data_IF_403146107898
#
_entry.id   IF_403146107898
#
_cell.length_a   1.000
_cell.length_b   1.000
_cell.length_c   1.000
_cell.angle_alpha   90.00
_cell.angle_beta   90.00
_cell.angle_gamma   90.00
#
_symmetry.space_group_name_H-M   'P 1'
#
loop_
_entity.id
_entity.type
_entity.pdbx_description
1 polymer ?
#
# COMPACT_ATOMS: atom_id res chain seq x y z
N UNK A 1 -33.29 27.22 63.69
CA UNK A 1 -32.69 26.05 62.75
C UNK A 1 -32.52 25.91 61.38
N UNK A 2 -33.19 27.29 60.51
CA UNK A 2 -32.92 27.59 58.81
C UNK A 2 -31.55 28.15 58.67
N UNK A 3 -31.11 28.83 59.43
CA UNK A 3 -29.83 28.99 59.14
C UNK A 3 -28.62 28.06 59.72
N UNK A 4 -28.64 27.72 60.53
CA UNK A 4 -27.07 26.64 60.88
C UNK A 4 -27.45 25.70 60.06
N UNK A 5 -28.67 25.09 59.37
CA UNK A 5 -28.48 23.94 58.41
C UNK A 5 -28.05 24.72 56.93
N UNK A 6 -28.00 25.51 57.06
CA UNK A 6 -27.69 26.44 55.59
C UNK A 6 -26.25 26.63 55.63
N UNK A 7 -25.45 27.19 56.94
CA UNK A 7 -24.35 26.97 57.60
C UNK A 7 -23.17 25.25 57.27
N UNK A 8 -23.81 24.53 57.78
CA UNK A 8 -23.35 23.46 57.89
C UNK A 8 -23.31 22.78 56.71
N UNK A 9 -24.22 22.94 55.53
CA UNK A 9 -24.43 22.26 54.17
C UNK A 9 -23.26 23.47 53.35
N UNK A 10 -22.93 24.56 53.64
CA UNK A 10 -21.38 25.43 52.91
C UNK A 10 -20.47 24.80 53.63
N UNK A 11 -20.42 24.59 54.64
CA UNK A 11 -19.20 24.56 55.82
C UNK A 11 -18.79 22.33 55.01
N UNK A 12 -19.92 21.91 54.54
CA UNK A 12 -20.06 20.63 54.26
C UNK A 12 -19.41 20.83 52.68
N UNK A 13 -19.92 21.52 51.84
CA UNK A 13 -19.34 21.56 50.55
C UNK A 13 -18.03 22.31 50.27
N UNK A 14 -17.69 23.31 50.98
CA UNK A 14 -16.09 23.94 51.38
C UNK A 14 -15.45 22.85 51.96
N UNK A 15 -15.25 21.70 52.49
CA UNK A 15 -14.46 21.03 53.03
C UNK A 15 -14.17 19.39 52.02
N UNK A 16 -15.56 19.36 50.93
CA UNK A 16 -15.74 18.20 49.63
C UNK A 16 -14.90 18.73 49.06
N UNK A 17 -14.41 20.06 48.64
CA UNK A 17 -13.78 20.85 47.45
C UNK A 17 -12.55 20.62 47.73
N UNK A 18 -12.02 21.09 49.02
CA UNK A 18 -10.70 21.19 49.43
C UNK A 18 -10.10 19.92 50.01
N UNK A 19 -10.51 18.69 49.78
CA UNK A 19 -10.57 17.71 49.78
C UNK A 19 -10.09 16.97 48.19
N UNK A 20 -10.82 17.37 47.44
CA UNK A 20 -10.94 16.80 45.91
C UNK A 20 -9.69 17.77 45.29
N UNK A 21 -9.69 19.18 45.59
CA UNK A 21 -8.06 19.50 45.37
C UNK A 21 -7.05 19.05 45.73
N UNK A 22 -6.66 18.39 47.27
CA UNK A 22 -5.94 17.47 47.70
C UNK A 22 -5.54 16.04 47.31
N UNK A 23 -6.52 15.45 46.18
CA UNK A 23 -6.16 14.36 45.57
C UNK A 23 -5.30 15.00 44.76
N UNK A 24 -5.63 16.11 43.59
CA UNK A 24 -4.87 16.38 42.95
C UNK A 24 -3.52 16.78 43.27
N UNK A 25 -3.22 17.29 44.56
CA UNK A 25 -2.08 17.86 45.10
C UNK A 25 -1.29 16.33 45.16
N UNK A 26 -1.65 15.79 45.83
CA UNK A 26 -1.16 14.43 45.76
C UNK A 26 -1.01 13.46 44.78
N UNK A 27 -2.01 13.50 43.89
CA UNK A 27 -1.28 12.72 42.81
C UNK A 27 -0.52 13.50 41.81
N UNK A 28 0.16 14.66 42.09
CA UNK A 28 1.18 15.43 41.56
C UNK A 28 2.45 14.38 42.72
N UNK A 29 2.66 14.49 43.18
CA UNK A 29 3.43 14.15 44.53
C UNK A 29 3.80 12.46 43.80
N UNK A 30 2.56 11.53 43.52
CA UNK A 30 2.87 10.19 43.09
C UNK A 30 3.78 10.29 41.39
N UNK A 31 3.13 11.68 40.91
CA UNK A 31 3.53 11.50 39.61
C UNK A 31 5.12 11.36 39.46
N UNK A 32 5.59 12.22 40.17
CA UNK A 32 7.06 13.16 40.58
C UNK A 32 7.69 11.89 41.11
N UNK A 33 7.53 10.89 41.87
CA UNK A 33 7.90 9.38 42.78
C UNK A 33 7.25 8.36 41.99
N UNK A 34 7.06 8.57 40.56
CA UNK A 34 7.06 7.28 39.31
C UNK A 34 6.15 6.28 40.05
N UNK A 35 4.82 6.76 40.80
CA UNK A 35 3.96 5.37 41.34
C UNK A 35 2.66 6.27 40.47
N UNK A 36 2.72 5.81 38.67
CA UNK A 36 2.46 6.49 37.85
C UNK A 36 0.42 5.39 37.98
N UNK A 37 0.26 4.37 38.68
CA UNK A 37 -1.21 3.70 38.53
C UNK A 37 -1.62 4.38 39.72
N UNK A 38 -1.15 5.11 41.08
CA UNK A 38 -1.74 5.56 42.04
C UNK A 38 -1.94 7.38 41.94
N UNK A 39 -1.22 7.80 40.99
CA UNK A 39 -1.28 8.95 40.44
C UNK A 39 -2.34 9.25 39.39
N UNK A 40 -2.64 8.51 38.32
CA UNK A 40 -3.77 7.97 37.83
C UNK A 40 -5.16 7.64 38.19
N UNK A 41 -4.78 6.87 39.53
CA UNK A 41 -6.58 6.44 40.28
C UNK A 41 -6.53 7.98 41.03
N UNK A 42 -6.07 8.53 41.70
CA UNK A 42 -6.37 10.01 42.15
C UNK A 42 -6.55 10.91 41.39
N UNK A 43 -5.92 11.40 40.21
CA UNK A 43 -6.20 12.02 39.28
C UNK A 43 -7.73 11.85 38.89
N UNK A 44 -8.04 10.84 38.12
CA UNK A 44 -9.49 10.37 37.85
C UNK A 44 -10.62 10.51 38.73
N UNK A 45 -10.34 10.02 39.64
CA UNK A 45 -11.60 10.18 41.38
C UNK A 45 -11.40 11.38 41.24
N UNK A 46 -10.35 12.67 41.28
CA UNK A 46 -10.79 13.79 41.47
C UNK A 46 -11.61 14.62 40.45
N UNK A 47 -11.43 14.41 38.94
CA UNK A 47 -11.76 14.52 37.97
C UNK A 47 -13.20 14.34 37.88
N UNK A 48 -13.73 13.44 38.46
CA UNK A 48 -15.35 13.10 38.30
C UNK A 48 -16.05 14.41 39.60
N UNK A 49 -15.35 15.49 40.14
CA UNK A 49 -16.16 16.49 40.76
C UNK A 49 -16.22 17.57 40.35
N UNK A 50 -17.06 18.48 40.70
CA UNK A 50 -17.33 19.60 39.75
C UNK A 50 -16.28 20.94 40.02
N UNK A 51 -15.80 20.70 41.11
CA UNK A 51 -14.85 21.83 41.85
C UNK A 51 -13.03 21.56 40.82
N UNK A 52 -12.79 20.56 40.60
CA UNK A 52 -11.94 20.25 39.32
C UNK A 52 -12.01 20.53 38.34
N UNK A 53 -13.10 19.83 37.33
CA UNK A 53 -13.56 20.18 36.42
C UNK A 53 -13.58 21.61 35.47
N UNK A 54 -13.89 22.82 36.66
CA UNK A 54 -13.37 23.92 35.95
C UNK A 54 -12.02 24.68 36.65
N UNK A 55 -10.97 23.52 37.26
CA UNK A 55 -10.17 23.90 37.28
C UNK A 55 -8.47 23.65 36.22
N UNK A 56 -7.88 24.75 35.86
CA UNK A 56 -6.81 24.43 35.01
C UNK A 56 -5.60 23.75 35.15
N UNK A 57 -5.44 23.84 36.62
CA UNK A 57 -3.95 22.91 37.50
C UNK A 57 -4.46 21.22 37.46
N UNK A 58 -6.00 21.17 37.56
CA UNK A 58 -6.33 20.20 37.38
C UNK A 58 -6.06 19.33 36.26
N UNK A 59 -6.04 19.52 35.01
CA UNK A 59 -6.31 19.39 33.92
C UNK A 59 -4.98 19.02 33.49
N UNK A 60 -4.22 20.55 33.56
CA UNK A 60 -2.97 19.88 33.11
C UNK A 60 -1.99 18.97 33.86
N UNK A 61 -2.33 18.68 35.37
CA UNK A 61 -1.83 17.75 35.84
C UNK A 61 -2.44 16.27 35.41
N UNK A 62 -3.23 15.90 35.35
CA UNK A 62 -3.97 14.91 34.40
C UNK A 62 -3.39 14.56 32.56
N UNK A 63 -2.59 15.88 32.19
CA UNK A 63 -2.31 15.61 30.54
C UNK A 63 -1.04 14.81 31.30
N UNK A 64 -0.44 15.82 32.44
CA UNK A 64 1.02 15.03 32.26
C UNK A 64 0.97 13.49 33.14
N UNK A 65 0.28 13.18 33.46
CA UNK A 65 -0.05 12.13 34.15
C UNK A 65 0.21 11.12 33.04
N UNK A 66 -1.18 11.24 32.37
CA UNK A 66 -1.57 10.63 31.00
C UNK A 66 -0.10 10.54 30.09
N UNK A 67 0.65 11.65 29.87
CA UNK A 67 1.63 11.46 28.80
C UNK A 67 2.70 10.63 29.41
N UNK A 68 2.83 10.77 30.84
CA UNK A 68 3.82 10.02 31.68
C UNK A 68 3.66 8.44 31.53
N UNK A 69 2.29 7.97 31.77
CA UNK A 69 2.07 6.18 31.37
C UNK A 69 2.51 5.95 30.13
N UNK A 70 1.76 6.64 28.82
CA UNK A 70 2.72 6.55 27.43
C UNK A 70 3.97 6.59 27.22
N UNK A 71 4.60 7.35 27.84
CA UNK A 71 6.52 7.59 28.03
C UNK A 71 6.71 6.40 28.48
N UNK A 72 6.13 5.88 29.65
CA UNK A 72 6.66 4.57 30.52
C UNK A 72 7.74 3.63 29.53
N UNK A 73 8.88 3.05 30.23
CA UNK A 73 9.25 1.96 29.82
C UNK A 73 8.66 0.81 30.45
N UNK A 74 8.00 0.87 31.44
CA UNK A 74 7.37 0.22 32.13
C UNK A 74 5.94 -0.68 31.52
N UNK A 75 6.09 -1.61 31.00
CA UNK A 75 5.04 -2.28 30.57
C UNK A 75 2.90 -2.06 31.23
N UNK A 76 3.39 -2.59 32.26
CA UNK A 76 2.43 -2.52 32.88
C UNK A 76 1.79 -0.73 33.31
N UNK A 77 2.21 -0.17 33.42
CA UNK A 77 2.00 1.47 33.46
C UNK A 77 1.54 1.84 31.63
N UNK A 78 1.75 1.02 30.93
CA UNK A 78 1.53 1.61 29.27
C UNK A 78 0.07 1.09 29.47
N UNK A 79 -0.19 -0.21 30.01
CA UNK A 79 -1.61 -1.21 30.14
C UNK A 79 -2.41 -0.57 30.70
N UNK A 80 -2.54 0.51 31.50
CA UNK A 80 -3.33 0.75 32.67
C UNK A 80 -4.31 1.88 31.49
N UNK A 81 -3.66 2.11 30.43
CA UNK A 81 -4.72 3.00 29.53
C UNK A 81 -3.93 3.33 27.62
N UNK A 82 -4.42 2.12 26.76
CA UNK A 82 -4.03 2.44 25.65
C UNK A 82 -4.68 3.29 25.10
N UNK A 83 -4.96 4.69 25.05
CA UNK A 83 -5.57 5.73 24.89
C UNK A 83 -5.02 7.03 25.84
N UNK A 84 -3.82 6.65 25.98
CA UNK A 84 -3.13 7.86 27.66
C UNK A 84 -2.48 9.16 26.68
N UNK A 85 -2.19 8.63 25.83
CA UNK A 85 -1.78 10.20 24.96
C UNK A 85 -2.87 10.67 24.20
N UNK A 86 -4.00 10.39 23.79
CA UNK A 86 -5.24 11.17 23.99
C UNK A 86 -5.62 12.11 24.61
N UNK A 87 -5.58 11.08 25.71
CA UNK A 87 -6.50 11.70 27.19
C UNK A 87 -5.60 12.43 27.87
N UNK A 88 -4.02 12.75 27.37
CA UNK A 88 -3.00 13.53 27.28
C UNK A 88 -3.40 14.95 26.99
N UNK A 89 -3.60 14.94 25.81
CA UNK A 89 -3.95 16.00 24.40
C UNK A 89 -5.36 16.38 25.13
N UNK A 90 -6.35 16.00 24.96
CA UNK A 90 -7.73 16.34 25.46
C UNK A 90 -7.47 17.13 27.09
N UNK A 91 -6.56 16.70 27.72
CA UNK A 91 -6.38 17.03 29.06
C UNK A 91 -5.91 19.06 28.70
N UNK A 92 -4.53 18.87 28.13
CA UNK A 92 -4.27 20.36 27.89
C UNK A 92 -5.41 20.79 26.77
N UNK A 93 -6.04 20.41 25.67
CA UNK A 93 -6.69 21.31 25.51
C UNK A 93 -7.67 22.24 26.53
N UNK A 94 -8.20 21.48 27.22
CA UNK A 94 -9.01 21.84 28.38
C UNK A 94 -7.95 23.05 29.34
N UNK A 95 -6.92 22.91 29.36
CA UNK A 95 -5.69 24.09 30.23
C UNK A 95 -6.08 25.32 29.27
N UNK A 96 -5.89 25.12 28.02
CA UNK A 96 -6.04 26.42 27.32
C UNK A 96 -7.59 27.02 26.96
N UNK A 97 -8.13 26.08 27.16
CA UNK A 97 -9.92 26.84 26.99
C UNK A 97 -9.91 27.39 28.65
N UNK A 98 -9.77 26.95 29.57
CA UNK A 98 -9.54 27.16 30.72
C UNK A 98 -8.96 28.12 31.04
N UNK A 99 -7.61 28.51 30.84
CA UNK A 99 -6.20 29.13 30.83
C UNK A 99 -6.87 30.61 30.67
N UNK A 100 -8.22 31.34 31.01
CA UNK A 100 -7.49 32.81 30.53
C UNK A 100 -6.75 33.66 31.27
N UNK A 101 -6.10 33.39 31.57
CA UNK A 101 -4.43 34.28 32.33
C UNK A 101 -3.24 33.87 31.89
N UNK A 102 -3.41 33.04 31.21
CA UNK A 102 -2.13 32.54 30.14
C UNK A 102 -0.92 32.04 31.11
N UNK A 103 -1.69 31.23 32.29
CA UNK A 103 -0.53 31.04 33.56
C UNK A 103 0.63 30.12 33.26
N UNK A 104 0.55 29.22 31.50
CA UNK A 104 1.23 28.21 31.71
C UNK A 104 1.77 27.75 29.77
N UNK A 105 2.41 29.12 29.72
CA UNK A 105 2.67 29.06 28.09
C UNK A 105 4.03 28.57 28.16
N UNK A 106 5.23 28.64 28.54
CA UNK A 106 6.04 28.03 28.24
C UNK A 106 6.02 26.00 28.74
N UNK A 107 5.18 25.90 29.55
CA UNK A 107 4.81 24.46 30.45
C UNK A 107 4.44 24.13 29.11
N UNK A 108 3.47 24.29 28.61
CA UNK A 108 2.44 23.83 27.70
C UNK A 108 3.48 23.79 26.05
N UNK A 109 3.82 24.40 25.99
CA UNK A 109 4.89 24.59 25.05
C UNK A 109 5.61 23.56 24.86
N UNK A 110 6.36 23.10 26.15
CA UNK A 110 7.32 21.89 26.32
C UNK A 110 6.29 20.59 26.12
N UNK A 111 4.95 20.38 26.66
CA UNK A 111 4.27 19.38 26.83
C UNK A 111 4.02 19.33 24.86
N UNK A 112 3.31 19.89 23.95
CA UNK A 112 3.08 20.14 22.65
C UNK A 112 4.37 19.39 22.29
N UNK A 113 5.47 20.00 22.73
CA UNK A 113 6.33 19.19 21.89
C UNK A 113 6.86 17.90 22.21
N UNK A 114 6.60 17.56 23.15
CA UNK A 114 6.76 16.06 23.91
C UNK A 114 5.51 15.43 23.29
N UNK A 115 4.70 15.97 22.92
CA UNK A 115 3.72 15.41 22.31
C UNK A 115 3.41 14.94 21.04
N UNK A 116 3.89 16.05 20.37
CA UNK A 116 4.01 15.63 18.61
C UNK A 116 4.91 14.55 18.28
N UNK A 117 6.17 14.35 19.33
CA UNK A 117 6.90 13.40 19.43
C UNK A 117 6.21 11.58 19.56
N UNK A 118 5.33 12.08 21.01
CA UNK A 118 4.82 10.61 21.55
C UNK A 118 3.57 10.48 20.52
N UNK A 119 2.94 10.93 19.54
CA UNK A 119 1.93 10.74 18.48
C UNK A 119 2.83 10.65 17.37
N UNK A 120 3.92 10.70 17.20
CA UNK A 120 4.35 10.36 15.75
C UNK A 120 5.25 8.42 16.03
N UNK A 121 5.77 8.50 17.39
CA UNK A 121 5.80 7.21 17.65
C UNK A 121 4.54 6.03 18.21
N UNK A 122 3.23 6.97 18.37
CA UNK A 122 2.42 5.60 18.50
C UNK A 122 2.13 6.00 16.75
N UNK A 123 1.95 6.89 16.03
CA UNK A 123 1.63 6.56 14.36
C UNK A 123 2.36 5.31 13.92
N UNK A 124 3.25 5.10 14.12
CA UNK A 124 4.48 4.04 14.23
C UNK A 124 4.35 3.09 14.59
N UNK A 125 4.03 2.78 15.85
CA UNK A 125 3.57 1.49 16.46
C UNK A 125 2.69 0.90 15.65
N UNK A 126 1.41 2.09 15.57
CA UNK A 126 0.15 1.44 14.91
C UNK A 126 0.00 0.70 13.59
N UNK A 127 1.24 1.40 12.48
CA UNK A 127 1.51 1.44 11.59
C UNK A 127 1.71 0.29 11.11
N UNK A 128 2.78 -0.34 12.35
CA UNK A 128 3.40 -1.50 12.22
C UNK A 128 2.69 -2.71 12.68
N UNK A 129 1.19 -2.27 13.75
CA UNK A 129 0.53 -3.24 13.61
C UNK A 129 -0.76 -2.84 12.70
N UNK A 130 -0.56 -2.80 11.80
CA UNK A 130 -1.54 -2.47 10.72
C UNK A 130 -2.87 -1.83 11.15
N UNK A 131 -2.97 -1.08 11.85
CA UNK A 131 -4.39 -0.12 12.49
C UNK A 131 -3.60 1.22 11.82
N UNK A 132 -3.65 1.29 10.13
CA UNK A 132 -3.75 2.43 9.18
C UNK A 132 -4.72 3.52 9.91
N UNK A 133 -5.81 3.34 9.93
CA UNK A 133 -6.52 4.35 10.69
C UNK A 133 -6.66 5.53 11.43
N UNK A 134 -5.96 4.57 12.75
CA UNK A 134 -5.38 5.06 13.94
C UNK A 134 -4.02 5.50 13.87
N UNK A 135 -3.36 5.30 13.22
CA UNK A 135 -1.73 5.16 12.66
C UNK A 135 -2.14 6.87 12.33
N UNK A 136 -2.88 7.06 11.07
CA UNK A 136 -3.70 8.12 10.55
C UNK A 136 -3.97 9.38 10.93
N UNK A 137 -4.65 8.82 11.89
CA UNK A 137 -5.18 9.87 13.11
C UNK A 137 -4.09 10.56 14.19
N UNK A 138 -3.60 9.88 14.44
CA UNK A 138 -2.16 10.26 14.98
C UNK A 138 -1.21 11.16 14.26
N UNK A 139 -1.10 10.88 12.80
CA UNK A 139 -0.12 11.65 12.39
C UNK A 139 -0.91 12.93 11.97
N UNK A 140 -2.15 13.04 11.95
CA UNK A 140 -3.08 14.30 11.68
C UNK A 140 -3.12 15.08 13.33
N UNK A 141 -3.29 14.20 14.67
CA UNK A 141 -2.89 15.19 15.60
C UNK A 141 -1.41 15.83 15.61
N UNK A 142 -0.35 15.10 15.41
CA UNK A 142 0.74 15.89 15.66
C UNK A 142 0.98 17.21 13.93
N UNK A 143 -0.15 17.29 13.22
CA UNK A 143 0.12 18.50 12.24
C UNK A 143 -0.32 19.59 13.01
N UNK A 144 -2.05 18.64 13.66
CA UNK A 144 -2.93 19.56 14.69
C UNK A 144 -1.78 20.23 15.73
N UNK A 145 -1.04 19.79 15.96
CA UNK A 145 -0.15 20.14 17.27
C UNK A 145 0.54 21.49 17.38
N UNK A 146 1.60 20.87 16.02
CA UNK A 146 2.44 21.35 15.41
C UNK A 146 1.83 23.15 14.79
N UNK A 147 1.19 22.96 14.16
CA UNK A 147 0.51 24.13 13.81
C UNK A 147 -0.57 24.78 14.78
N UNK A 148 -0.42 24.57 15.67
CA UNK A 148 -1.34 25.08 17.18
C UNK A 148 -0.53 26.56 17.02
N UNK A 149 -1.36 27.90 17.50
CA UNK A 149 -0.75 28.65 18.10
C UNK A 149 0.22 28.75 19.60
N UNK A 150 0.27 27.70 20.37
CA UNK A 150 1.19 27.61 21.34
C UNK A 150 2.46 27.15 20.72
N UNK A 151 2.54 26.66 19.36
CA UNK A 151 4.05 26.21 18.62
C UNK A 151 4.10 27.18 18.35
N UNK A 152 3.42 28.10 17.36
CA UNK A 152 3.76 28.71 16.22
C UNK A 152 3.91 30.49 16.54
N UNK A 153 3.50 30.91 18.35
CA UNK A 153 3.63 32.06 18.40
C UNK A 153 5.25 33.14 18.10
N UNK A 154 5.69 32.40 18.05
CA UNK A 154 7.29 33.23 17.68
C UNK A 154 7.27 32.76 16.12
N UNK A 155 6.24 32.75 15.02
CA UNK A 155 6.48 32.80 13.42
C UNK A 155 7.03 31.74 13.00
N UNK A 156 7.07 30.68 13.70
CA UNK A 156 8.17 29.22 12.91
C UNK A 156 7.24 28.65 13.31
N UNK A 157 6.49 28.26 11.73
CA UNK A 157 6.00 27.03 11.68
C UNK A 157 6.95 25.96 10.71
N UNK A 158 6.91 24.88 11.83
CA UNK A 158 7.80 23.91 11.57
C UNK A 158 6.92 22.68 10.29
N UNK A 159 7.14 22.93 9.15
CA UNK A 159 6.19 22.02 8.49
C UNK A 159 7.58 20.77 8.32
N UNK A 160 6.49 19.33 8.89
CA UNK A 160 7.21 18.22 9.13
C UNK A 160 6.83 17.50 7.59
N UNK A 161 7.54 17.21 6.71
CA UNK A 161 7.48 16.69 5.87
C UNK A 161 7.19 15.03 5.73
N UNK A 162 7.91 14.84 6.77
CA UNK A 162 7.96 13.17 6.98
C UNK A 162 6.73 12.56 7.21
N UNK A 163 5.90 13.50 8.34
CA UNK A 163 4.84 13.57 8.88
C UNK A 163 3.78 13.67 7.74
N UNK A 164 4.02 14.68 6.97
CA UNK A 164 2.85 14.94 5.81
C UNK A 164 3.01 13.49 4.91
N UNK A 165 4.19 13.29 4.41
CA UNK A 165 4.40 11.91 3.81
C UNK A 165 3.81 10.68 4.09
N UNK A 166 3.65 10.37 5.65
CA UNK A 166 3.43 9.33 6.11
C UNK A 166 2.06 9.05 6.76
N UNK A 167 1.51 10.64 6.82
CA UNK A 167 -0.20 10.23 6.51
C UNK A 167 -0.44 10.19 5.41
N UNK A 168 -0.25 10.80 4.19
CA UNK A 168 -0.43 10.02 2.74
C UNK A 168 -0.59 8.66 2.74
N UNK A 169 0.94 7.88 3.41
CA UNK A 169 0.99 6.05 3.63
C UNK A 169 -0.50 5.88 3.84
N UNK A 170 -0.50 6.33 5.30
CA UNK A 170 -1.28 5.82 5.97
C UNK A 170 -2.86 6.08 5.60
N UNK A 171 -3.17 6.83 5.08
CA UNK A 171 -4.68 7.01 4.49
C UNK A 171 -4.40 6.33 2.77
N UNK A 172 -3.71 6.35 2.51
CA UNK A 172 -3.54 5.04 1.13
C UNK A 172 -4.07 3.66 1.78
N UNK A 173 -3.23 3.22 2.83
CA UNK A 173 -3.07 2.00 3.46
C UNK A 173 -4.50 1.68 4.18
N UNK A 174 -5.36 2.63 4.59
CA UNK A 174 -6.55 3.04 5.52
C UNK A 174 -7.44 2.67 4.67
N UNK A 175 -7.32 2.99 3.16
CA UNK A 175 -8.79 3.52 2.29
C UNK A 175 -9.18 4.94 2.19
N UNK A 176 -8.52 5.45 3.21
CA UNK A 176 -9.53 6.79 3.44
C UNK A 176 -8.44 7.67 2.16
N UNK A 177 -9.08 7.77 0.71
CA UNK A 177 -8.74 7.94 -0.38
C UNK A 177 -8.61 9.72 -0.54
N UNK A 178 -9.27 10.62 0.32
CA UNK A 178 -9.33 11.99 0.17
C UNK A 178 -8.61 12.44 1.10
N UNK A 179 -8.15 11.71 1.85
CA UNK A 179 -6.85 12.57 2.87
C UNK A 179 -5.33 11.69 2.26
N UNK A 180 -5.85 10.88 1.93
CA UNK A 180 -4.42 10.53 0.72
C UNK A 180 -3.99 11.38 -0.48
N UNK A 181 -5.05 11.55 -1.27
CA UNK A 181 -4.98 12.64 -2.20
C UNK A 181 -4.32 13.90 -1.68
N UNK A 182 -4.75 14.07 -0.58
CA UNK A 182 -4.53 15.81 -0.16
C UNK A 182 -2.97 15.64 0.46
N UNK A 183 -2.67 14.85 1.49
CA UNK A 183 -1.34 14.88 1.71
C UNK A 183 0.02 14.23 1.11
N UNK A 184 -0.76 13.64 -0.16
CA UNK A 184 0.52 13.20 -0.98
C UNK A 184 0.22 14.33 -2.20
N UNK A 185 -0.22 15.02 -2.69
CA UNK A 185 -0.61 16.32 -3.14
C UNK A 185 0.92 17.51 -2.22
N UNK A 186 0.39 17.28 -1.18
CA UNK A 186 1.30 18.39 -0.11
C UNK A 186 2.53 17.75 -0.40
N UNK A 187 2.84 17.03 -0.28
CA UNK A 187 4.18 16.09 -0.28
C UNK A 187 5.17 16.41 -1.94
N UNK A 188 4.45 16.04 -2.64
CA UNK A 188 4.84 16.57 -4.02
C UNK A 188 4.88 17.96 -3.97
N UNK A 189 4.35 18.72 -3.85
CA UNK A 189 4.68 20.39 -3.50
C UNK A 189 5.93 20.79 -2.61
N UNK A 190 6.09 19.95 -1.38
CA UNK A 190 7.19 20.27 -0.55
C UNK A 190 8.44 19.47 -0.81
N UNK A 191 8.17 18.86 -2.14
CA UNK A 191 9.66 17.80 -2.57
C UNK A 191 10.25 17.17 -1.62
N UNK A 192 9.35 16.41 -1.11
CA UNK A 192 9.55 15.23 0.06
C UNK A 192 8.80 13.81 -0.59
N UNK A 193 10.17 13.15 -0.40
CA UNK A 193 9.85 11.70 -1.24
C UNK A 193 8.95 11.41 -2.82
N UNK A 194 9.16 12.87 -3.31
CA UNK A 194 8.25 12.98 -4.85
C UNK A 194 8.01 11.59 -5.69
N UNK A 195 8.91 10.89 -6.17
CA UNK A 195 8.82 10.13 -7.25
C UNK A 195 7.80 9.27 -6.53
N UNK A 196 7.44 8.53 -4.90
CA UNK A 196 6.77 7.69 -4.39
C UNK A 196 5.49 8.34 -4.37
N UNK A 197 5.25 9.38 -4.05
CA UNK A 197 4.28 10.75 -3.65
C UNK A 197 3.49 10.61 -5.03
N UNK A 198 4.20 10.57 -6.35
CA UNK A 198 3.00 10.87 -7.73
C UNK A 198 3.29 9.13 -8.25
N UNK A 199 3.56 8.29 -7.79
CA UNK A 199 3.30 6.83 -8.08
C UNK A 199 2.23 6.64 -6.79
N UNK A 200 2.29 6.90 -5.84
CA UNK A 200 1.18 6.68 -4.98
C UNK A 200 -0.25 7.41 -5.23
N UNK A 201 -0.41 8.61 -5.46
CA UNK A 201 -0.82 9.90 -6.04
C UNK A 201 -1.87 9.24 -6.64
N UNK A 202 -1.43 8.39 -8.01
CA UNK A 202 -1.74 8.15 -8.81
C UNK A 202 -2.46 6.82 -8.86
N UNK A 203 -1.97 5.74 -8.16
CA UNK A 203 -2.90 4.81 -7.57
C UNK A 203 -3.69 5.10 -6.56
N UNK A 204 -3.67 6.02 -5.83
CA UNK A 204 -5.50 6.73 -5.03
C UNK A 204 -6.22 7.31 -5.85
N UNK A 205 -6.07 8.25 -6.80
CA UNK A 205 -6.61 8.78 -8.27
C UNK A 205 -7.48 7.67 -8.89
N UNK A 206 -6.31 6.37 -8.81
CA UNK A 206 -7.39 5.44 -9.55
C UNK A 206 -8.26 4.52 -8.90
N UNK A 207 -7.93 4.85 -7.76
CA UNK A 207 -9.27 4.32 -6.56
C UNK A 207 -10.13 4.91 -6.56
N UNK A 208 -10.26 5.90 -6.35
CA UNK A 208 -11.48 7.19 -6.54
C UNK A 208 -12.25 6.90 -7.95
N UNK A 209 -11.23 6.55 -9.07
CA UNK A 209 -12.60 6.43 -10.23
C UNK A 209 -12.16 7.94 -11.31
N UNK A 210 -10.90 8.64 -10.87
CA UNK A 210 -10.36 9.38 -11.21
C UNK A 210 -9.12 9.22 -12.40
N UNK A 211 -9.30 8.34 -13.24
CA UNK A 211 -8.59 7.89 -14.05
C UNK A 211 -7.82 8.79 -14.83
N UNK A 212 -8.05 9.89 -15.33
CA UNK A 212 -7.72 10.56 -16.40
C UNK A 212 -6.66 11.51 -15.30
N UNK A 213 -7.09 12.37 -13.95
CA UNK A 213 -5.93 12.97 -13.39
C UNK A 213 -4.89 11.81 -12.65
N UNK A 214 -5.42 10.62 -12.94
CA UNK A 214 -4.44 9.94 -12.39
C UNK A 214 -3.39 9.36 -13.27
N UNK A 215 -3.66 9.33 -14.74
CA UNK A 215 -2.67 9.24 -15.95
C UNK A 215 -1.69 10.65 -15.99
N UNK A 216 -2.31 11.94 -15.55
CA UNK A 216 -1.94 12.85 -15.64
C UNK A 216 -0.65 13.03 -14.12
N UNK A 217 -0.72 12.81 -13.91
CA UNK A 217 0.23 12.66 -12.34
C UNK A 217 1.08 11.87 -12.45
N UNK A 218 0.88 10.60 -13.23
CA UNK A 218 1.49 9.49 -13.41
C UNK A 218 2.69 10.04 -14.80
N UNK A 219 2.31 10.62 -15.89
CA UNK A 219 3.06 11.41 -16.45
C UNK A 219 3.87 12.37 -15.95
N UNK A 220 3.92 13.09 -15.20
CA UNK A 220 4.49 14.41 -14.52
C UNK A 220 5.47 13.61 -13.45
N UNK A 221 5.46 12.32 -13.17
CA UNK A 221 5.67 12.11 -12.05
C UNK A 221 7.40 11.18 -13.04
N UNK A 222 6.54 10.47 -13.57
CA UNK A 222 7.82 9.87 -14.94
C UNK A 222 8.37 11.00 -15.74
N UNK A 223 8.04 12.46 -16.31
CA UNK A 223 9.20 13.36 -16.92
C UNK A 223 10.27 13.43 -15.69
N UNK A 224 9.69 13.57 -14.48
CA UNK A 224 10.50 14.54 -13.55
C UNK A 224 11.61 12.94 -12.97
N UNK A 225 11.20 11.88 -12.80
CA UNK A 225 11.47 10.48 -12.50
C UNK A 225 11.82 9.65 -13.42
N UNK A 226 12.39 9.58 -14.09
CA UNK A 226 11.87 8.20 -15.29
C UNK A 226 12.82 7.13 -15.00
N UNK A 227 13.92 7.20 -13.77
CA UNK A 227 14.21 6.20 -13.51
C UNK A 227 13.55 5.03 -12.64
N UNK A 228 12.23 6.00 -12.43
CA UNK A 228 11.28 4.92 -11.24
C UNK A 228 10.29 3.84 -11.46
N UNK A 229 10.82 2.38 -11.46
CA UNK A 229 10.29 1.35 -12.31
C UNK A 229 8.96 1.47 -11.92
N UNK A 230 8.04 2.01 -10.89
CA UNK A 230 6.37 1.24 -10.81
C UNK A 230 6.35 2.53 -11.49
N UNK A 231 6.27 3.61 -11.63
CA UNK A 231 5.70 4.65 -12.72
C UNK A 231 5.75 4.08 -14.31
N UNK A 232 6.80 3.33 -14.87
CA UNK A 232 7.24 3.04 -15.89
C UNK A 232 6.30 1.96 -16.33
N UNK A 233 6.18 1.06 -15.30
CA UNK A 233 5.38 -0.60 -15.34
C UNK A 233 3.43 -0.38 -15.47
N UNK A 234 3.30 0.84 -14.70
CA UNK A 234 2.31 1.32 -15.25
C UNK A 234 2.10 2.21 -16.33
N UNK A 235 2.74 3.16 -16.54
CA UNK A 235 1.94 3.75 -18.18
C UNK A 235 2.64 2.63 -19.17
N UNK A 236 3.63 1.22 -18.84
CA UNK A 236 3.32 0.44 -19.94
C UNK A 236 1.56 -0.12 -19.69
N UNK A 237 1.44 -0.41 -18.30
CA UNK A 237 0.21 -1.39 -18.33
C UNK A 237 -1.34 -0.39 -18.83
N UNK A 238 -1.20 0.72 -18.34
CA UNK A 238 -2.36 1.49 -18.94
C UNK A 238 -2.43 1.43 -20.57
N UNK A 239 -1.69 1.96 -21.46
CA UNK A 239 -1.53 2.08 -22.53
C UNK A 239 -1.49 0.18 -23.42
N UNK A 240 -1.59 -0.72 -22.73
CA UNK A 240 -1.39 -2.13 -23.48
C UNK A 240 -2.65 -2.41 -23.19
N UNK A 241 -3.47 -1.88 -21.82
CA UNK A 241 -5.10 -2.09 -21.81
C UNK A 241 -5.74 -1.09 -22.75
N UNK A 242 -5.36 0.17 -22.51
CA UNK A 242 -6.40 0.80 -23.53
C UNK A 242 -6.18 1.00 -25.22
N UNK A 243 -5.52 -0.06 -25.80
CA UNK A 243 -5.10 -0.26 -27.03
C UNK A 243 -4.36 0.85 -27.66
N UNK A 244 -3.91 1.44 -27.00
CA UNK A 244 -2.55 2.22 -27.72
C UNK A 244 -1.23 1.89 -27.63
N UNK A 245 -0.62 0.72 -28.83
CA UNK A 245 0.79 -0.09 -28.69
C UNK A 245 1.60 0.29 -29.14
N UNK A 246 1.38 1.85 -29.82
CA UNK A 246 2.42 2.68 -30.10
C UNK A 246 3.18 3.26 -28.88
N UNK A 247 2.22 3.62 -27.98
CA UNK A 247 2.68 4.33 -26.46
C UNK A 247 3.00 3.32 -26.00
N UNK A 248 2.95 2.23 -25.34
CA UNK A 248 3.42 1.12 -24.88
C UNK A 248 4.67 1.03 -25.10
N UNK A 249 5.02 0.72 -26.56
CA UNK A 249 5.94 0.24 -27.59
C UNK A 249 7.06 1.01 -26.44
N UNK A 250 6.89 2.43 -26.62
CA UNK A 250 7.91 3.67 -26.32
C UNK A 250 8.85 3.29 -24.74
N UNK A 251 7.18 2.85 -24.12
CA UNK A 251 7.58 3.06 -22.54
C UNK A 251 8.49 1.43 -22.15
N UNK A 252 8.22 0.60 -22.96
CA UNK A 252 8.31 -0.90 -23.06
C UNK A 252 10.10 -0.64 -23.28
N UNK A 253 10.76 0.40 -24.51
CA UNK A 253 11.54 0.55 -25.15
C UNK A 253 12.68 1.01 -23.82
N UNK A 254 12.06 1.82 -23.23
CA UNK A 254 13.08 2.51 -22.26
C UNK A 254 12.61 1.35 -21.12
N UNK A 255 11.89 0.76 -20.77
CA UNK A 255 11.66 -0.07 -19.69
C UNK A 255 13.36 -1.11 -19.80
N UNK A 256 13.10 -1.55 -20.99
CA UNK A 256 14.36 -2.57 -21.65
C UNK A 256 15.93 -2.12 -21.37
N UNK A 257 15.73 -0.84 -21.65
CA UNK A 257 16.94 0.28 -21.81
C UNK A 257 17.63 0.17 -20.04
N UNK A 258 16.63 0.37 -19.33
CA UNK A 258 17.15 0.76 -18.05
C UNK A 258 17.34 -0.63 -17.50
N UNK A 259 16.50 -2.02 -17.69
CA UNK A 259 16.86 -2.84 -17.28
C UNK A 259 17.17 -3.90 -18.25
N UNK A 260 17.80 -3.86 -18.90
CA UNK A 260 18.07 -4.75 -20.01
C UNK A 260 18.20 -6.57 -19.89
N UNK A 261 17.97 -7.00 -18.37
CA UNK A 261 18.15 -8.25 -17.69
C UNK A 261 16.75 -8.74 -17.33
N UNK A 262 15.34 -7.58 -17.53
CA UNK A 262 14.36 -8.13 -16.92
C UNK A 262 13.84 -8.92 -18.27
N UNK A 263 13.46 -9.97 -18.01
CA UNK A 263 12.60 -11.16 -18.79
C UNK A 263 11.33 -10.41 -19.42
N UNK A 264 10.70 -9.99 -18.27
CA UNK A 264 9.44 -9.93 -18.07
C UNK A 264 8.92 -8.48 -19.28
N UNK A 265 10.11 -7.66 -19.52
CA UNK A 265 9.59 -6.84 -20.37
C UNK A 265 9.93 -7.20 -21.71
N UNK A 266 10.89 -8.07 -22.10
CA UNK A 266 10.66 -8.63 -23.36
C UNK A 266 9.37 -9.41 -23.71
N UNK A 267 9.38 -10.08 -23.04
CA UNK A 267 7.67 -10.91 -22.46
C UNK A 267 6.62 -9.74 -23.03
N UNK A 268 6.56 -8.75 -21.99
CA UNK A 268 5.33 -7.74 -22.54
C UNK A 268 5.59 -7.37 -23.92
N UNK A 269 7.22 -7.03 -24.32
CA UNK A 269 6.45 -6.55 -25.85
C UNK A 269 6.69 -7.37 -26.87
N UNK A 270 7.06 -8.96 -26.62
CA UNK A 270 6.19 -10.41 -27.26
C UNK A 270 5.07 -9.91 -27.34
N UNK A 271 4.31 -9.54 -26.14
CA UNK A 271 2.61 -10.25 -26.55
C UNK A 271 1.88 -8.32 -27.22
N UNK A 272 2.48 -7.34 -26.87
CA UNK A 272 2.26 -6.28 -27.72
C UNK A 272 2.15 -6.72 -29.36
N UNK A 273 3.52 -7.20 -29.91
CA UNK A 273 3.85 -7.23 -31.11
C UNK A 273 2.96 -8.24 -31.72
N UNK A 274 2.41 -9.55 -30.50
CA UNK A 274 1.43 -10.38 -30.82
C UNK A 274 -0.07 -9.57 -31.22
N UNK A 275 -0.23 -8.85 -30.48
CA UNK A 275 -1.80 -8.10 -30.10
C UNK A 275 -1.52 -7.06 -31.71
N UNK A 276 -0.56 -6.47 -32.07
CA UNK A 276 -0.33 -5.76 -33.02
C UNK A 276 0.03 -6.71 -34.77
N UNK A 277 -0.21 -8.36 -34.44
CA UNK A 277 -0.27 -8.59 -35.63
C UNK A 277 1.09 -8.57 -36.19
N UNK A 278 2.22 -8.66 -35.42
CA UNK A 278 3.87 -8.75 -35.66
C UNK A 278 4.14 -9.96 -35.33
N UNK A 279 3.86 -11.27 -35.62
CA UNK A 279 4.58 -12.02 -34.82
C UNK A 279 6.00 -12.67 -34.94
N UNK A 280 6.89 -12.30 -35.96
CA UNK A 280 8.48 -12.58 -35.83
C UNK A 280 8.73 -11.40 -35.13
N UNK A 281 8.24 -10.31 -34.94
CA UNK A 281 9.10 -9.35 -33.98
C UNK A 281 8.77 -9.82 -32.59
N UNK A 282 7.47 -10.74 -32.33
CA UNK A 282 7.03 -11.38 -31.16
C UNK A 282 7.67 -12.46 -30.89
N UNK A 283 8.33 -13.27 -31.32
CA UNK A 283 8.96 -14.31 -31.93
C UNK A 283 10.28 -14.45 -30.96
N UNK A 284 11.07 -13.53 -31.38
CA UNK A 284 12.10 -12.83 -30.82
C UNK A 284 11.99 -11.85 -29.85
N UNK A 285 11.18 -11.19 -29.41
CA UNK A 285 11.06 -10.89 -27.80
C UNK A 285 10.82 -12.12 -26.81
N UNK A 286 10.27 -13.16 -26.84
CA UNK A 286 9.80 -14.51 -26.43
C UNK A 286 11.43 -15.35 -26.31
N UNK A 287 11.91 -15.36 -27.24
CA UNK A 287 12.83 -15.96 -27.03
C UNK A 287 14.21 -15.28 -26.09
N UNK A 288 14.06 -14.07 -26.74
CA UNK A 288 14.69 -12.92 -25.56
C UNK A 288 14.62 -13.10 -24.11
N UNK A 289 13.46 -13.23 -23.86
CA UNK A 289 12.88 -13.25 -22.41
C UNK A 289 13.10 -14.86 -21.83
N UNK A 290 12.99 -15.80 -22.61
CA UNK A 290 13.32 -17.48 -22.43
C UNK A 290 14.72 -17.56 -22.20
N UNK A 291 15.64 -16.84 -22.87
CA UNK A 291 17.48 -16.64 -22.61
C UNK A 291 17.97 -15.74 -21.32
N UNK A 292 16.86 -15.00 -20.69
CA UNK A 292 16.71 -14.35 -19.74
C UNK A 292 16.27 -15.06 -18.56
N UNK A 293 14.93 -15.80 -18.94
CA UNK A 293 14.30 -16.40 -17.30
C UNK A 293 13.93 -18.16 -18.76
N UNK A 294 14.42 -19.16 -18.36
CA UNK A 294 14.09 -20.12 -18.71
C UNK A 294 12.79 -20.54 -18.46
N UNK A 295 12.52 -20.20 -16.92
CA UNK A 295 10.99 -20.72 -16.43
C UNK A 295 10.02 -19.72 -16.94
N UNK A 296 10.44 -18.81 -17.60
CA UNK A 296 8.68 -18.05 -18.21
C UNK A 296 7.66 -18.72 -18.76
N UNK A 297 6.91 -19.32 -18.03
CA UNK A 297 6.19 -20.11 -18.81
C UNK A 297 5.54 -19.51 -19.67
N UNK A 298 4.86 -17.90 -19.60
CA UNK A 298 4.08 -17.47 -20.73
C UNK A 298 4.83 -17.22 -21.81
N UNK A 299 5.79 -16.75 -21.44
CA UNK A 299 7.28 -16.53 -23.15
C UNK A 299 6.86 -17.95 -23.50
N UNK A 300 7.21 -18.95 -23.43
CA UNK A 300 7.13 -20.00 -23.50
C UNK A 300 6.14 -20.97 -24.27
N UNK A 301 5.14 -20.58 -23.72
CA UNK A 301 3.39 -21.29 -24.37
C UNK A 301 3.19 -19.96 -25.57
N UNK A 302 3.48 -19.00 -25.19
CA UNK A 302 3.09 -17.93 -26.53
C UNK A 302 3.99 -18.30 -27.62
N UNK A 303 5.39 -18.27 -27.23
CA UNK A 303 6.06 -19.04 -28.29
C UNK A 303 6.01 -20.22 -28.83
N UNK A 304 5.25 -21.03 -28.56
CA UNK A 304 4.63 -22.32 -28.88
C UNK A 304 3.11 -22.00 -30.13
N UNK A 305 2.32 -20.66 -29.33
CA UNK A 305 1.59 -20.41 -29.86
C UNK A 305 2.08 -19.73 -31.62
N UNK A 306 2.82 -19.35 -31.31
CA UNK A 306 3.26 -18.54 -32.77
C UNK A 306 3.88 -19.69 -34.03
N UNK A 307 4.47 -20.82 -33.19
CA UNK A 307 5.14 -21.70 -34.30
C UNK A 307 3.76 -22.63 -34.30
N UNK A 308 2.49 -22.89 -33.03
CA UNK A 308 1.29 -23.56 -33.78
C UNK A 308 0.90 -22.98 -34.59
N UNK A 309 0.52 -21.27 -35.05
CA UNK A 309 0.23 -20.52 -35.88
C UNK A 309 0.24 -20.56 -37.37
N UNK A 310 2.21 -20.91 -37.57
CA UNK A 310 2.55 -21.00 -38.44
C UNK A 310 2.44 -22.42 -39.18
N UNK A 311 2.30 -23.27 -38.17
CA UNK A 311 1.99 -24.78 -38.42
C UNK A 311 0.67 -24.67 -39.29
N UNK A 312 -0.08 -24.37 -38.98
CA UNK A 312 -1.88 -24.35 -38.79
C UNK A 312 -1.87 -23.18 -40.28
N UNK A 313 -1.20 -22.64 -40.67
CA UNK A 313 -1.12 -21.61 -41.88
C UNK A 313 -0.58 -22.04 -42.95
N UNK A 314 0.36 -23.32 -42.21
CA UNK A 314 1.23 -23.61 -43.80
C UNK A 314 0.42 -25.12 -43.65
N UNK A 315 -0.59 -25.85 -43.27
CA UNK A 315 -1.73 -26.85 -43.53
C UNK A 315 -2.36 -26.37 -44.19
N UNK A 316 -3.24 -25.05 -44.14
CA UNK A 316 -4.55 -24.63 -44.95
C UNK A 316 -3.85 -24.56 -45.74
N UNK A 317 -2.36 -24.28 -46.48
CA UNK A 317 -2.09 -23.37 -47.93
C UNK A 317 -2.00 -24.76 -48.41
N UNK A 318 -1.29 -26.18 -47.73
CA UNK A 318 -1.52 -27.37 -48.27
C UNK A 318 -2.66 -28.09 -48.72
N UNK A 319 -3.91 -27.70 -47.78
CA UNK A 319 -5.09 -28.15 -48.28
C UNK A 319 -5.77 -27.51 -49.77
N UNK A 320 -5.32 -26.33 -50.17
CA UNK A 320 -5.45 -25.85 -51.56
C UNK A 320 -4.90 -26.64 -52.68
N UNK A 321 -3.94 -27.62 -52.33
CA UNK A 321 -2.93 -27.87 -53.50
C UNK A 321 -4.19 -28.89 -54.42
N UNK A 322 -4.71 -29.15 -55.43
CA UNK A 322 -5.12 -29.80 -56.55
C UNK A 322 -4.59 -30.77 -56.59
N UNK A 323 -3.30 -31.27 -57.16
CA UNK A 323 -2.29 -32.60 -57.39
C UNK A 323 -2.29 -33.13 -56.50
N UNK A 324 -2.78 -34.44 -56.20
CA UNK A 324 -2.80 -35.49 -55.14
C UNK A 324 -1.14 -35.59 -54.90
N UNK A 325 -0.31 -35.84 -55.32
CA UNK A 325 1.16 -35.93 -55.77
C UNK A 325 1.76 -35.32 -54.82
N UNK A 326 1.49 -34.17 -55.19
CA UNK A 326 2.40 -32.98 -54.32
C UNK A 326 1.25 -32.69 -53.22
N UNK A 327 -0.12 -33.02 -53.10
CA UNK A 327 -0.46 -32.81 -51.48
C UNK A 327 -0.18 -33.61 -50.68
N UNK A 328 0.50 -34.98 -51.35
CA UNK A 328 1.15 -36.49 -50.34
C UNK A 328 2.47 -35.53 -49.90
N UNK A 329 3.06 -35.18 -50.74
CA UNK A 329 4.36 -34.55 -50.58
C UNK A 329 4.04 -33.66 -49.55
N UNK A 330 3.86 -32.33 -49.84
CA UNK A 330 3.40 -31.33 -48.80
C UNK A 330 2.74 -31.41 -47.32
N UNK A 331 1.66 -32.40 -47.46
CA UNK A 331 1.11 -32.91 -46.41
C UNK A 331 2.30 -33.78 -44.88
N UNK A 332 3.21 -34.43 -45.77
CA UNK A 332 4.43 -34.63 -44.76
C UNK A 332 4.84 -33.60 -44.13
N UNK A 333 5.28 -32.74 -45.14
CA UNK A 333 6.40 -31.34 -44.46
C UNK A 333 5.18 -30.94 -43.25
N UNK A 334 3.86 -30.86 -43.08
CA UNK A 334 2.53 -30.09 -42.33
C UNK A 334 2.91 -31.19 -41.21
N UNK A 335 3.37 -32.53 -41.21
CA UNK A 335 3.40 -33.29 -40.03
C UNK A 335 5.20 -32.72 -39.30
N UNK A 336 5.53 -32.55 -40.14
CA UNK A 336 6.99 -31.88 -39.38
C UNK A 336 6.83 -30.60 -39.00
N UNK A 337 6.37 -29.64 -39.39
CA UNK A 337 5.77 -28.37 -39.05
C UNK A 337 5.10 -28.63 -37.63
N UNK A 338 4.20 -29.41 -37.34
CA UNK A 338 3.08 -29.91 -36.10
C UNK A 338 4.45 -30.76 -35.23
N UNK A 339 4.98 -31.45 -35.62
CA UNK A 339 5.97 -32.15 -34.81
C UNK A 339 6.70 -31.19 -34.13
N UNK A 340 7.38 -30.55 -34.97
CA UNK A 340 8.24 -29.23 -34.41
C UNK A 340 7.90 -28.69 -33.01
N UNK A 341 6.48 -28.31 -33.43
CA UNK A 341 5.56 -27.31 -31.76
C UNK A 341 5.31 -28.16 -30.78
N UNK A 342 5.64 -29.32 -30.50
CA UNK A 342 5.39 -30.50 -29.66
C UNK A 342 6.43 -29.91 -28.50
N UNK A 343 7.26 -29.36 -28.44
CA UNK A 343 8.61 -29.42 -27.80
C UNK A 343 8.01 -27.92 -27.07
N UNK A 344 7.78 -27.06 -27.43
CA UNK A 344 7.43 -25.76 -26.94
C UNK A 344 6.21 -25.97 -25.65
N UNK A 345 5.29 -27.07 -26.05
CA UNK A 345 4.20 -26.86 -25.25
C UNK A 345 4.68 -27.98 -24.11
N UNK A 346 5.20 -28.94 -24.76
CA UNK A 346 5.70 -29.77 -23.11
C UNK A 346 7.07 -29.19 -22.09
N UNK A 347 7.59 -28.20 -22.81
CA UNK A 347 8.44 -27.26 -21.78
C UNK A 347 7.74 -26.27 -21.03
N UNK A 348 6.23 -25.85 -21.76
CA UNK A 348 5.59 -25.43 -21.08
C UNK A 348 4.83 -26.45 -19.77
N UNK A 349 4.13 -27.20 -20.60
CA UNK A 349 3.55 -28.29 -19.52
C UNK A 349 4.91 -28.60 -17.64
N UNK A 350 5.95 -28.94 -18.16
CA UNK A 350 7.01 -28.96 -17.91
C UNK A 350 6.87 -27.84 -16.42
N UNK A 351 6.97 -26.26 -16.88
CA UNK A 351 7.17 -25.52 -16.22
C UNK A 351 5.64 -25.59 -15.37
N UNK A 352 4.14 -26.11 -15.81
CA UNK A 352 2.93 -25.71 -15.34
C UNK A 352 1.95 -26.95 -15.48
N UNK A 353 2.34 -28.10 -14.85
CA UNK A 353 1.79 -29.55 -14.96
C UNK A 353 0.79 -29.41 -14.92
N UNK A 354 -0.31 -28.80 -14.70
CA UNK A 354 -1.74 -28.55 -14.36
C UNK A 354 -2.61 -27.58 -15.57
N UNK A 355 -2.12 -26.95 -16.23
CA UNK A 355 -2.31 -25.85 -16.94
C UNK A 355 -3.05 -26.12 -18.81
N UNK A 356 -4.14 -26.43 -18.26
CA UNK A 356 -5.54 -26.97 -19.12
C UNK A 356 -5.40 -26.66 -20.41
N UNK A 357 -4.83 -25.09 -21.04
CA UNK A 357 -4.67 -24.89 -22.90
C UNK A 357 -3.60 -25.46 -22.44
N UNK A 358 -2.87 -25.67 -22.09
CA UNK A 358 -0.86 -26.14 -22.49
C UNK A 358 -1.50 -28.11 -22.94
N UNK A 359 -2.09 -28.61 -22.16
CA UNK A 359 -2.81 -29.56 -21.88
C UNK A 359 -3.98 -30.26 -23.34
N UNK A 360 -4.77 -28.96 -23.25
CA UNK A 360 -5.62 -29.18 -24.70
C UNK A 360 -4.66 -29.12 -25.85
N UNK A 361 -3.50 -28.20 -25.83
CA UNK A 361 -3.13 -27.44 -27.25
C UNK A 361 -1.91 -29.15 -27.52
N UNK A 362 -1.55 -29.94 -26.44
CA UNK A 362 -0.71 -31.03 -26.79
C UNK A 362 -1.69 -32.30 -27.17
N UNK A 363 -2.93 -32.47 -26.56
CA UNK A 363 -3.85 -33.70 -26.78
C UNK A 363 -4.55 -33.45 -28.35
N UNK A 364 -4.49 -31.92 -28.53
CA UNK A 364 -4.89 -31.42 -30.01
C UNK A 364 -3.18 -32.08 -31.42
N UNK A 365 -2.26 -31.89 -30.88
CA UNK A 365 -1.06 -32.05 -31.36
C UNK A 365 -0.91 -33.54 -31.82
N UNK A 366 -0.83 -33.91 -30.78
CA UNK A 366 -0.63 -35.62 -30.60
C UNK A 366 -1.94 -36.33 -31.23
N UNK A 367 -3.34 -36.02 -31.04
CA UNK A 367 -4.12 -36.15 -32.24
C UNK A 367 -4.16 -36.34 -33.79
N UNK A 368 -3.16 -35.09 -34.27
CA UNK A 368 -3.71 -35.11 -35.37
C UNK A 368 -2.48 -36.20 -35.82
N UNK A 369 -0.91 -36.45 -35.27
CA UNK A 369 0.11 -37.01 -35.21
C UNK A 369 0.27 -38.30 -34.81
N UNK A 370 -1.30 -38.94 -34.09
CA UNK A 370 -1.07 -40.13 -33.61
C UNK A 370 -0.83 -41.33 -35.11
N UNK A 371 -1.04 -41.14 -35.67
CA UNK A 371 -1.12 -42.02 -36.88
C UNK A 371 0.60 -42.09 -37.81
N UNK A 372 1.40 -41.23 -37.05
CA UNK A 372 2.46 -40.55 -37.57
C UNK A 372 3.55 -42.04 -36.46
N UNK A 373 3.32 -41.60 -35.57
CA UNK A 373 4.42 -42.66 -34.51
C UNK A 373 3.71 -43.53 -33.73
N UNK A 374 3.73 -44.62 -33.26
CA UNK A 374 2.89 -45.15 -31.95
C UNK A 374 2.95 -44.43 -30.81
N UNK A 375 4.29 -43.47 -30.56
CA UNK A 375 4.29 -43.16 -29.15
C UNK A 375 3.37 -41.36 -29.15
N UNK A 376 2.94 -41.24 -30.05
CA UNK A 376 2.12 -40.15 -30.15
C UNK A 376 0.59 -40.60 -29.86
N UNK A 377 0.46 -41.94 -29.92
CA UNK A 377 -1.30 -42.23 -29.80
C UNK A 377 -1.11 -42.83 -28.08
N UNK A 378 -0.26 -42.94 -27.84
CA UNK A 378 0.40 -43.34 -26.23
C UNK A 378 -0.14 -41.75 -25.46
N UNK A 379 0.94 -40.70 -26.18
CA UNK A 379 0.86 -39.40 -25.72
C UNK A 379 -0.92 -38.91 -25.86
N UNK A 380 -1.50 -39.50 -26.59
CA UNK A 380 -2.82 -38.66 -26.79
C UNK A 380 -3.83 -38.97 -25.50
N UNK A 381 -3.85 -40.39 -25.03
CA UNK A 381 -4.64 -41.23 -24.39
C UNK A 381 -4.05 -40.65 -22.87
N UNK A 382 -2.63 -40.88 -22.37
CA UNK A 382 -2.32 -39.94 -21.40
C UNK A 382 -2.48 -38.83 -21.19
N UNK A 383 -2.86 -37.51 -21.89
CA UNK A 383 -3.25 -36.15 -21.58
C UNK A 383 -4.35 -36.11 -21.63
N UNK A 384 -5.58 -36.95 -22.61
CA UNK A 384 -7.08 -37.49 -22.33
C UNK A 384 -7.41 -37.52 -21.23
N UNK A 385 -6.51 -38.50 -20.44
CA UNK A 385 -7.38 -39.43 -18.82
C UNK A 385 -6.94 -37.92 -17.95
N UNK A 386 -5.67 -37.26 -18.21
CA UNK A 386 -5.66 -36.27 -17.23
C UNK A 386 -6.10 -35.28 -17.26
N UNK A 387 -6.90 -34.34 -18.42
CA UNK A 387 -7.89 -33.43 -18.69
C UNK A 387 -9.29 -34.37 -18.21
N UNK A 388 -9.81 -35.33 -18.50
CA UNK A 388 -10.80 -35.77 -17.88
C UNK A 388 -10.52 -36.14 -16.39
N UNK A 389 -9.47 -35.86 -15.81
CA UNK A 389 -9.58 -36.10 -14.11
C UNK A 389 -9.61 -35.17 -13.64
N UNK A 390 -9.70 -33.46 -14.08
CA UNK A 390 -9.34 -32.24 -13.59
C UNK A 390 -11.02 -31.55 -14.13
#
# INVERSE_FOLDING_TARGET
MRKLSFIMILLFCATFTYAQKGKVTQAISYLTSGKLDQAKKLIDEAMGHESCVAWDKAYFTKGQIYQALYESPVADYKKLDSEAVEKAWEAYQKVIELNVKKKYPKKLETQYRNLAIDFTNRAAELYNAKDFKKALASFKRVLEIKSSPILTANGEVSIDTAVIYNAGLCAQQAEEYADAEKFLKESIKLNYEPAQSYAMLSNVLKQQGKNEEALEYLHKGYEQYPDNAYMLVELINHYLLGGEPEKAEVYLDAAIKQDPKNASFYRAKGTLYEKTERPAQAEEMYVKALELDPKDFLAQYNLGNIKLTEAINFHKKVQDIDDVNEYNKELEKVYIAYESVIPYFEKALELSPDEKNTLATLRELYFKLRNQKPEYQQRYDEIKQKLEAQ
#
